data_IF_506964931168
#
_entry.id   IF_506964931168
#
_cell.length_a   1.000
_cell.length_b   1.000
_cell.length_c   1.000
_cell.angle_alpha   90.00
_cell.angle_beta   90.00
_cell.angle_gamma   90.00
#
_symmetry.space_group_name_H-M   'P 1'
#
loop_
_entity.id
_entity.type
_entity.pdbx_description
1 polymer ?
#
# COMPACT_ATOMS: atom_id res chain seq x y z
N UNK A 1 31.81 -20.73 -13.62
CA UNK A 1 31.24 -19.46 -12.84
C UNK A 1 31.00 -18.50 -13.36
N UNK A 2 29.52 -18.86 -13.99
CA UNK A 2 28.23 -18.72 -13.18
C UNK A 2 28.01 -16.71 -13.51
N UNK A 3 27.20 -16.39 -14.61
CA UNK A 3 26.69 -16.20 -15.01
C UNK A 3 25.31 -15.74 -13.06
N UNK A 4 25.49 -14.52 -13.37
CA UNK A 4 24.22 -13.83 -12.65
C UNK A 4 23.64 -12.31 -12.61
N UNK A 5 22.83 -12.19 -12.85
CA UNK A 5 21.88 -11.27 -13.94
C UNK A 5 21.36 -9.94 -13.37
N UNK A 6 21.14 -9.07 -14.08
CA UNK A 6 20.99 -7.55 -13.52
C UNK A 6 19.25 -7.33 -13.48
N UNK A 7 19.15 -6.97 -12.12
CA UNK A 7 17.42 -6.44 -11.88
C UNK A 7 17.49 -5.26 -11.76
N UNK A 8 17.15 -4.17 -13.33
CA UNK A 8 16.88 -3.05 -13.11
C UNK A 8 15.11 -2.81 -13.02
N UNK A 9 15.16 -1.48 -11.68
CA UNK A 9 13.97 -0.72 -11.48
C UNK A 9 14.03 -0.14 -12.77
N UNK A 10 12.61 -0.53 -13.68
CA UNK A 10 12.63 0.73 -14.36
C UNK A 10 11.32 1.36 -14.07
N UNK A 11 11.24 2.85 -13.81
CA UNK A 11 9.76 3.60 -13.99
C UNK A 11 9.44 4.11 -15.57
N UNK A 12 8.24 4.05 -15.95
CA UNK A 12 7.46 4.23 -17.31
C UNK A 12 6.12 4.37 -17.52
N UNK A 13 5.55 5.56 -17.02
CA UNK A 13 4.20 5.92 -17.36
C UNK A 13 3.45 5.51 -18.66
N UNK A 14 2.30 4.93 -18.62
CA UNK A 14 1.18 4.37 -19.52
C UNK A 14 0.38 5.23 -20.39
N UNK A 15 0.14 4.84 -21.71
CA UNK A 15 -0.99 5.39 -22.26
C UNK A 15 -1.74 3.79 -22.74
N UNK A 16 -2.98 3.65 -23.13
CA UNK A 16 -4.23 3.10 -22.64
C UNK A 16 -3.93 2.28 -24.31
N UNK A 17 -4.75 1.16 -24.61
CA UNK A 17 -4.97 0.27 -25.70
C UNK A 17 -5.48 -1.28 -25.37
N UNK A 18 -6.72 -1.67 -25.30
CA UNK A 18 -7.44 -2.63 -25.83
C UNK A 18 -7.02 -4.34 -25.67
N UNK A 19 -8.00 -4.69 -25.13
CA UNK A 19 -8.38 -6.26 -24.92
C UNK A 19 -8.21 -7.20 -25.20
N UNK A 20 -7.51 -8.19 -24.36
CA UNK A 20 -7.02 -9.39 -24.70
C UNK A 20 -8.02 -10.39 -23.62
N UNK A 21 -8.72 -11.55 -24.18
CA UNK A 21 -8.82 -12.64 -23.11
C UNK A 21 -8.13 -12.80 -21.35
N UNK A 22 -9.26 -12.59 -20.68
CA UNK A 22 -8.44 -12.69 -19.40
C UNK A 22 -8.72 -14.41 -19.06
N UNK A 23 -6.87 -14.72 -19.15
CA UNK A 23 -6.75 -16.27 -18.81
C UNK A 23 -6.88 -16.33 -17.35
N UNK A 24 -8.02 -17.37 -17.00
CA UNK A 24 -8.69 -17.71 -15.43
C UNK A 24 -7.34 -17.64 -14.83
N UNK A 25 -7.16 -16.20 -13.81
CA UNK A 25 -6.02 -15.57 -13.68
C UNK A 25 -6.29 -16.02 -11.83
N UNK A 26 -5.07 -16.31 -10.96
CA UNK A 26 -5.11 -16.18 -9.83
C UNK A 26 -5.49 -15.01 -8.86
N UNK A 27 -6.01 -14.91 -7.25
CA UNK A 27 -6.69 -13.91 -7.17
C UNK A 27 -6.05 -12.87 -7.02
N UNK A 28 -6.34 -11.12 -7.02
CA UNK A 28 -5.25 -10.22 -7.11
C UNK A 28 -5.43 -9.62 -5.21
N UNK A 29 -4.79 -9.91 -5.04
CA UNK A 29 -4.25 -9.48 -3.13
C UNK A 29 -3.54 -8.28 -3.44
N UNK A 30 -4.60 -7.13 -3.50
CA UNK A 30 -3.65 -5.41 -2.85
C UNK A 30 -3.41 -5.24 -1.69
N UNK A 31 -2.72 -4.86 -0.97
CA UNK A 31 -1.99 -4.25 0.53
C UNK A 31 -1.61 -3.42 0.32
N UNK A 32 -2.36 -2.53 1.00
CA UNK A 32 -1.87 -0.83 1.37
C UNK A 32 -1.04 -0.60 2.52
N UNK A 33 0.15 -0.32 2.65
CA UNK A 33 0.99 0.34 3.73
C UNK A 33 1.48 1.60 3.56
N UNK A 34 1.78 1.85 5.18
CA UNK A 34 2.23 2.95 5.44
C UNK A 34 3.57 3.28 6.90
N UNK A 35 4.07 1.88 6.52
CA UNK A 35 5.55 1.47 7.62
C UNK A 35 5.11 1.78 8.48
N UNK A 36 3.40 1.51 8.98
CA UNK A 36 3.50 1.15 10.61
C UNK A 36 3.20 -0.55 11.05
N UNK A 37 3.55 -0.36 12.41
CA UNK A 37 3.43 -1.81 12.34
C UNK A 37 2.39 -2.87 11.88
N UNK A 38 1.13 -1.99 12.58
CA UNK A 38 -0.43 -2.26 11.99
C UNK A 38 -0.49 -2.80 10.83
N UNK A 39 -0.04 -1.76 9.32
CA UNK A 39 -0.02 -2.22 8.20
C UNK A 39 1.15 -3.21 7.64
N UNK A 40 1.99 -3.16 8.33
CA UNK A 40 2.68 -4.64 8.50
C UNK A 40 2.38 -6.08 8.71
N UNK A 41 1.76 -5.24 9.93
CA UNK A 41 1.15 -6.82 10.24
C UNK A 41 -0.08 -7.70 9.56
N UNK A 42 -1.33 -6.53 8.87
CA UNK A 42 -2.16 -6.49 8.34
C UNK A 42 -0.90 -7.41 6.91
N UNK A 43 -0.27 -7.27 6.20
CA UNK A 43 0.72 -7.78 4.73
C UNK A 43 0.89 -9.01 5.59
N UNK A 44 1.64 -9.27 6.61
CA UNK A 44 1.80 -10.93 7.06
C UNK A 44 0.78 -11.53 7.55
N UNK A 45 -0.33 -10.95 7.87
CA UNK A 45 -1.74 -11.53 8.12
C UNK A 45 -2.13 -12.19 7.02
N UNK A 46 -2.13 -11.71 5.95
CA UNK A 46 -3.00 -11.62 4.29
C UNK A 46 -1.70 -12.50 3.73
N UNK A 47 -0.58 -12.86 3.64
CA UNK A 47 0.25 -13.50 3.57
C UNK A 47 0.22 -14.86 3.95
N UNK A 48 0.12 -14.94 5.37
CA UNK A 48 -0.23 -16.48 6.03
C UNK A 48 -1.79 -17.01 5.83
N UNK A 49 -2.74 -15.89 5.77
CA UNK A 49 -4.11 -16.54 6.23
C UNK A 49 -4.86 -16.12 4.38
N UNK A 50 -4.28 -15.34 3.68
CA UNK A 50 -5.59 -15.41 2.13
C UNK A 50 -4.11 -15.88 1.14
N UNK A 51 -3.02 -15.37 0.88
CA UNK A 51 -2.05 -15.90 0.23
C UNK A 51 -1.67 -17.34 -0.18
N UNK A 52 -1.11 -17.91 0.95
CA UNK A 52 -1.44 -19.60 1.53
C UNK A 52 -2.45 -20.41 1.31
N UNK A 53 -3.44 -19.66 0.92
CA UNK A 53 -4.68 -20.69 0.48
C UNK A 53 -5.35 -20.89 -0.85
N UNK A 54 -4.72 -19.70 -1.61
CA UNK A 54 -5.00 -19.46 -2.87
C UNK A 54 -3.67 -19.65 -3.92
N UNK A 55 -3.45 -20.70 -4.29
CA UNK A 55 -2.31 -20.94 -5.36
C UNK A 55 -2.51 -20.59 -6.33
N UNK A 56 -1.30 -19.57 -6.97
CA UNK A 56 -1.76 -18.51 -7.60
C UNK A 56 -2.32 -17.15 -7.79
N UNK A 57 -2.25 -16.66 -6.77
CA UNK A 57 -3.08 -15.62 -5.97
C UNK A 57 -1.66 -14.70 -6.22
N UNK A 58 -1.60 -13.46 -6.72
CA UNK A 58 -0.58 -12.34 -6.81
C UNK A 58 -0.79 -11.59 -5.77
N UNK A 59 0.11 -10.63 -5.40
CA UNK A 59 0.15 -9.70 -4.40
C UNK A 59 1.03 -8.76 -4.65
N UNK A 60 0.19 -7.35 -4.56
CA UNK A 60 0.56 -5.80 -4.63
C UNK A 60 0.70 -5.03 -3.15
N UNK A 61 1.65 -4.89 -2.86
CA UNK A 61 1.98 -3.95 -2.32
C UNK A 61 1.90 -2.46 -2.49
N UNK A 62 0.82 -1.69 -1.86
CA UNK A 62 0.65 -0.30 -1.99
C UNK A 62 0.62 0.88 -1.02
N UNK A 63 1.95 1.94 -1.55
CA UNK A 63 2.01 3.09 -0.34
C UNK A 63 1.59 3.88 -0.75
N UNK A 64 0.60 4.56 -0.55
CA UNK A 64 0.05 6.19 -1.06
C UNK A 64 0.78 7.36 -0.44
N UNK A 65 1.96 7.92 -1.17
CA UNK A 65 2.23 9.40 -0.56
C UNK A 65 1.24 10.90 -0.81
N UNK A 66 1.69 11.26 0.07
CA UNK A 66 0.31 12.59 -0.04
C UNK A 66 1.07 13.57 -0.99
N UNK A 67 0.84 14.08 -2.25
CA UNK A 67 0.96 15.08 -3.12
C UNK A 67 1.50 16.50 -1.91
N UNK A 68 3.09 16.90 -2.04
CA UNK A 68 3.72 17.83 -1.26
C UNK A 68 2.64 19.42 -1.86
N UNK A 69 1.79 18.96 -3.09
CA UNK A 69 1.29 20.19 -3.98
C UNK A 69 -0.19 20.57 -2.62
N UNK A 70 -0.57 18.67 -3.00
CA UNK A 70 -2.12 18.66 -2.11
C UNK A 70 -1.80 18.85 -0.69
N UNK A 71 -1.00 18.90 -0.42
CA UNK A 71 -0.92 18.51 1.34
C UNK A 71 -0.47 20.39 1.87
N UNK A 72 0.00 21.17 1.21
CA UNK A 72 0.13 22.55 0.73
C UNK A 72 -1.66 23.52 0.45
N UNK A 73 -1.82 22.91 0.05
CA UNK A 73 -3.46 23.44 -0.31
C UNK A 73 -4.02 22.96 0.56
N UNK A 74 -4.42 21.46 1.32
CA UNK A 74 -5.13 21.56 2.46
C UNK A 74 -4.32 22.07 3.38
N UNK A 75 -3.66 22.29 3.75
CA UNK A 75 -2.63 22.89 5.18
C UNK A 75 -3.45 24.66 5.31
N UNK A 76 -3.62 24.85 4.28
CA UNK A 76 -3.95 26.78 3.17
C UNK A 76 -3.20 27.31 3.36
N UNK A 77 -1.72 26.54 3.14
CA UNK A 77 -0.43 27.59 3.34
C UNK A 77 -0.21 28.05 1.80
N UNK A 78 -0.57 29.43 2.12
CA UNK A 78 -0.43 30.63 0.94
C UNK A 78 0.92 30.51 -0.32
N UNK A 79 2.09 30.02 0.88
CA UNK A 79 3.16 30.13 0.29
C UNK A 79 4.29 29.74 1.36
N UNK A 80 4.56 28.64 1.17
CA UNK A 80 6.26 27.76 1.26
C UNK A 80 7.29 27.86 0.52
N UNK A 81 8.27 28.54 1.04
CA UNK A 81 9.59 28.50 0.85
C UNK A 81 10.42 27.09 0.19
N UNK A 82 10.82 27.44 -1.38
CA UNK A 82 10.88 26.15 -1.96
C UNK A 82 11.47 25.54 -1.56
N UNK A 83 12.81 25.63 -0.76
CA UNK A 83 13.53 25.09 -0.06
C UNK A 83 12.81 24.22 0.97
N UNK A 84 11.86 24.52 1.69
CA UNK A 84 10.91 23.97 2.26
C UNK A 84 9.71 23.04 1.95
N UNK A 85 9.83 23.37 0.68
CA UNK A 85 8.89 22.30 -0.04
C UNK A 85 10.04 20.89 -0.84
N UNK A 86 10.74 20.96 -1.21
CA UNK A 86 11.84 20.35 -1.61
C UNK A 86 12.30 19.38 -0.21
N UNK A 87 12.70 20.08 0.86
CA UNK A 87 12.35 19.16 2.05
C UNK A 87 11.21 18.51 2.38
N UNK A 88 9.94 18.59 2.23
CA UNK A 88 9.09 18.08 2.06
C UNK A 88 8.95 16.67 1.36
N UNK A 89 9.36 17.23 0.21
CA UNK A 89 9.15 16.12 -0.85
C UNK A 89 10.49 14.84 -0.53
N UNK A 90 11.58 15.37 -0.30
CA UNK A 90 12.80 14.69 0.43
C UNK A 90 12.51 13.59 1.45
N UNK A 91 11.33 14.35 2.50
CA UNK A 91 10.75 13.41 3.87
C UNK A 91 10.05 12.24 2.79
N UNK A 92 9.49 13.14 2.19
CA UNK A 92 7.87 11.98 1.80
C UNK A 92 8.72 10.75 0.75
N UNK A 93 9.50 11.10 -0.08
CA UNK A 93 10.31 9.89 -0.51
C UNK A 93 10.82 9.26 0.17
N UNK A 94 12.16 9.76 0.99
CA UNK A 94 12.13 8.47 2.22
C UNK A 94 11.46 7.71 2.70
N UNK A 95 9.90 8.24 3.55
CA UNK A 95 9.03 7.74 4.09
C UNK A 95 8.55 6.18 2.88
N UNK A 96 8.23 6.98 1.52
CA UNK A 96 7.51 5.88 0.94
C UNK A 96 8.47 5.02 0.66
N UNK A 97 10.17 5.48 0.34
CA UNK A 97 10.91 4.48 0.22
C UNK A 97 11.44 3.49 1.40
N UNK A 98 10.91 3.60 2.49
CA UNK A 98 11.19 2.64 3.82
C UNK A 98 9.93 2.06 4.18
N UNK A 99 8.64 2.28 3.66
CA UNK A 99 7.00 1.87 4.01
C UNK A 99 7.42 0.38 2.67
N UNK A 100 7.66 0.83 1.39
CA UNK A 100 8.10 -0.17 0.18
C UNK A 100 9.14 -1.54 0.90
N UNK A 101 10.18 -0.65 0.90
CA UNK A 101 11.63 -1.15 2.17
C UNK A 101 10.57 -2.66 2.95
N UNK A 102 9.79 -1.96 4.12
CA UNK A 102 9.58 -2.71 4.89
C UNK A 102 8.65 -3.78 4.54
N UNK A 103 7.37 -3.42 3.80
CA UNK A 103 6.68 -4.58 3.36
C UNK A 103 7.34 -5.47 2.43
N UNK A 104 8.26 -4.93 1.53
CA UNK A 104 9.17 -6.13 0.32
C UNK A 104 9.85 -7.27 1.71
N UNK A 105 10.60 -6.85 2.68
CA UNK A 105 11.40 -7.27 3.28
C UNK A 105 10.10 -8.63 4.42
N UNK A 106 8.84 -7.79 4.62
CA UNK A 106 7.76 -9.10 5.06
C UNK A 106 7.69 -9.78 4.26
N UNK A 107 7.27 -9.62 2.95
CA UNK A 107 6.98 -10.46 2.04
C UNK A 107 7.98 -12.08 1.52
N UNK A 108 9.56 -10.84 1.49
CA UNK A 108 10.69 -11.89 1.12
C UNK A 108 10.77 -12.91 2.63
N UNK A 109 10.81 -12.42 3.28
CA UNK A 109 10.78 -13.25 4.91
C UNK A 109 9.51 -14.23 4.91
N UNK A 110 8.71 -14.42 4.31
CA UNK A 110 7.41 -15.24 4.16
C UNK A 110 7.32 -15.74 2.59
N UNK A 111 8.71 -15.61 2.04
CA UNK A 111 8.62 -16.37 0.93
C UNK A 111 7.38 -16.12 -0.26
N UNK A 112 6.45 -14.95 -0.22
CA UNK A 112 5.81 -14.67 -1.21
C UNK A 112 6.24 -13.53 -2.30
N UNK A 113 6.44 -13.91 -3.16
CA UNK A 113 6.24 -13.13 -4.75
C UNK A 113 5.30 -11.44 -4.28
N UNK A 114 5.87 -10.39 -4.33
CA UNK A 114 4.86 -9.81 -4.25
C UNK A 114 5.38 -8.12 -5.59
N UNK A 115 4.82 -7.58 -5.83
CA UNK A 115 5.00 -6.56 -6.97
C UNK A 115 4.79 -5.03 -5.71
N UNK A 116 5.54 -3.89 -5.73
CA UNK A 116 5.17 -2.32 -4.89
C UNK A 116 5.03 -1.65 -6.05
N UNK A 117 4.32 -0.79 -5.37
CA UNK A 117 3.79 0.70 -6.40
C UNK A 117 3.27 1.64 -4.81
N UNK A 118 4.39 2.71 -5.35
CA UNK A 118 4.14 4.10 -4.65
C UNK A 118 2.98 4.73 -5.36
N UNK A 119 1.91 5.41 -5.05
CA UNK A 119 1.05 5.92 -5.63
C UNK A 119 0.77 7.47 -5.04
N UNK A 120 0.32 8.53 -5.96
CA UNK A 120 0.55 9.50 -5.11
C UNK A 120 -0.83 10.52 -5.24
N UNK A 121 -1.16 11.52 -4.32
CA UNK A 121 -2.44 11.89 -3.91
C UNK A 121 -2.93 12.26 -2.57
N UNK A 122 -4.59 11.93 -2.51
CA UNK A 122 -4.80 11.96 -1.10
C UNK A 122 -5.02 10.48 -0.78
N UNK A 123 -4.66 9.22 0.36
CA UNK A 123 -4.79 8.35 0.13
C UNK A 123 -5.88 7.25 0.15
N UNK A 124 -7.05 8.05 0.34
CA UNK A 124 -7.95 7.44 0.45
C UNK A 124 -8.72 7.31 -1.21
N UNK A 125 -8.04 8.77 -2.13
CA UNK A 125 -9.03 8.55 -3.33
C UNK A 125 -7.40 7.51 -4.32
N UNK A 126 -6.52 7.75 -4.19
CA UNK A 126 -5.42 6.83 -4.74
C UNK A 126 -5.38 5.34 -4.53
N UNK A 127 -5.68 5.28 -3.05
CA UNK A 127 -6.06 3.95 -3.13
C UNK A 127 -6.72 2.74 -4.05
N UNK A 128 -7.77 3.76 -3.59
CA UNK A 128 -9.60 3.14 -4.52
C UNK A 128 -8.55 3.04 -5.87
N UNK A 129 -8.34 4.22 -6.49
CA UNK A 129 -7.86 4.46 -7.82
C UNK A 129 -7.01 2.94 -8.35
N UNK A 130 -5.68 2.90 -7.43
CA UNK A 130 -4.83 1.80 -6.93
C UNK A 130 -5.50 0.75 -7.69
N UNK A 131 -7.28 0.27 -7.01
CA UNK A 131 -7.38 -0.85 -6.75
C UNK A 131 -8.00 -1.41 -7.70
N UNK A 132 -8.60 -0.25 -8.44
CA UNK A 132 -9.35 -0.26 -9.94
C UNK A 132 -8.37 -0.41 -11.12
N UNK A 133 -7.64 0.03 -10.88
CA UNK A 133 -6.58 0.45 -11.71
C UNK A 133 -5.38 -1.58 -12.03
N UNK A 134 -5.53 -1.64 -10.90
CA UNK A 134 -5.03 -2.84 -10.62
C UNK A 134 -5.91 -4.07 -11.12
N UNK A 135 -7.39 -4.34 -10.67
CA UNK A 135 -8.60 -5.01 -11.11
C UNK A 135 -8.14 -5.80 -9.76
N UNK A 136 -8.14 -5.45 -8.86
CA UNK A 136 -7.94 -6.03 -7.39
C UNK A 136 -9.15 -7.14 -7.02
N UNK A 137 -8.74 -8.27 -6.64
CA UNK A 137 -9.82 -9.16 -6.13
C UNK A 137 -9.73 -8.81 -4.34
N UNK A 138 -9.29 -8.30 -3.70
CA UNK A 138 -9.06 -8.12 -2.09
C UNK A 138 -8.08 -6.72 -1.86
N UNK A 139 -8.88 -6.08 -1.25
CA UNK A 139 -8.15 -4.84 -0.70
C UNK A 139 -7.74 -5.02 0.75
N UNK A 140 -6.90 -5.13 0.82
CA UNK A 140 -6.52 -5.79 2.81
C UNK A 140 -5.18 -3.95 3.10
N UNK A 141 -6.12 -4.28 4.21
CA UNK A 141 -5.54 -3.23 5.27
C UNK A 141 -5.25 -3.19 6.60
N UNK A 142 -4.39 -2.35 7.04
CA UNK A 142 -4.89 -2.05 9.06
C UNK A 142 -6.02 -1.63 9.20
N UNK A 143 -6.58 -1.82 10.56
CA UNK A 143 -7.30 -1.30 10.67
C UNK A 143 -6.90 0.37 11.35
N UNK A 144 -5.49 0.47 11.47
CA UNK A 144 -5.16 1.75 11.73
C UNK A 144 -3.81 1.93 11.14
N UNK A 145 -3.12 3.01 10.85
CA UNK A 145 -2.14 3.53 10.19
C UNK A 145 -1.37 4.32 11.54
N UNK A 146 -0.85 5.61 11.05
CA UNK A 146 0.21 6.76 11.60
C UNK A 146 -0.67 7.49 12.21
N UNK A 147 -1.78 7.11 12.47
CA UNK A 147 -2.81 8.00 13.44
C UNK A 147 -2.89 7.75 15.00
N UNK A 148 -2.77 9.53 15.66
CA UNK A 148 -3.12 9.61 16.64
C UNK A 148 -3.73 9.11 17.84
N UNK A 149 -5.21 8.82 16.92
CA UNK A 149 -6.65 8.60 17.63
C UNK A 149 -6.61 7.64 18.68
N UNK A 150 -6.56 7.56 19.40
CA UNK A 150 -6.52 6.02 20.26
C UNK A 150 -7.79 5.10 20.94
N UNK A 151 -8.93 6.09 20.19
CA UNK A 151 -10.15 5.46 20.98
C UNK A 151 -11.43 5.64 19.70
N UNK A 152 -10.72 5.46 18.26
CA UNK A 152 -11.14 5.15 17.04
C UNK A 152 -10.88 3.66 16.74
N UNK A 153 -12.30 3.19 16.13
CA UNK A 153 -11.96 1.41 16.20
C UNK A 153 -11.62 1.29 14.63
N UNK A 154 -11.55 2.26 13.74
CA UNK A 154 -10.67 2.42 12.35
C UNK A 154 -9.89 3.63 12.42
N UNK A 155 -9.07 3.56 11.68
CA UNK A 155 -8.64 4.90 11.18
C UNK A 155 -8.99 5.38 10.14
N UNK A 156 -9.03 6.76 9.61
CA UNK A 156 -9.73 7.23 8.53
C UNK A 156 -9.31 6.92 7.33
N UNK A 157 -8.17 6.31 6.81
CA UNK A 157 -7.86 6.12 5.60
C UNK A 157 -9.10 4.77 5.11
N UNK A 158 -8.72 3.30 6.05
CA UNK A 158 -9.50 2.10 6.70
C UNK A 158 -11.25 2.24 6.78
N UNK A 159 -11.48 3.32 6.92
CA UNK A 159 -12.82 3.91 7.57
C UNK A 159 -13.48 4.17 5.87
N UNK A 160 -12.47 4.87 5.12
CA UNK A 160 -13.38 5.51 3.72
C UNK A 160 -13.25 4.49 2.99
N UNK A 161 -12.38 3.56 2.78
CA UNK A 161 -11.65 2.55 1.87
C UNK A 161 -12.85 1.35 2.02
N UNK A 162 -13.12 0.97 3.08
CA UNK A 162 -14.37 0.47 3.55
C UNK A 162 -15.56 0.68 2.80
N UNK A 163 -15.97 1.76 2.69
CA UNK A 163 -17.07 2.51 2.19
C UNK A 163 -17.06 2.32 0.96
N UNK A 164 -15.89 2.97 0.01
CA UNK A 164 -15.93 3.29 -1.31
C UNK A 164 -14.98 2.06 -2.37
N UNK A 165 -13.72 1.35 -1.78
CA UNK A 165 -13.33 0.54 -2.55
C UNK A 165 -13.99 -0.27 -3.66
N UNK A 166 -13.67 -0.44 -4.63
CA UNK A 166 -14.46 -0.90 -5.58
C UNK A 166 -14.58 -2.48 -5.68
N UNK A 167 -13.83 -2.99 -4.79
CA UNK A 167 -13.45 -4.34 -4.36
C UNK A 167 -13.89 -5.01 -2.57
N UNK A 168 -13.69 -6.20 -2.36
CA UNK A 168 -14.01 -6.60 -1.16
C UNK A 168 -13.01 -5.95 -0.35
N UNK A 169 -12.88 -5.52 0.76
CA UNK A 169 -11.63 -5.28 1.71
C UNK A 169 -11.94 -5.96 3.04
N UNK A 170 -10.39 -6.30 3.18
CA UNK A 170 -9.93 -6.91 4.84
C UNK A 170 -9.64 -5.89 5.73
N UNK A 171 -10.00 -6.11 6.64
CA UNK A 171 -9.48 -4.97 7.64
C UNK A 171 -8.85 -5.57 8.85
N UNK A 172 -7.37 -5.66 8.77
CA UNK A 172 -6.52 -6.52 9.62
C UNK A 172 -5.83 -5.68 11.15
N UNK A 173 -6.89 -6.12 12.29
CA UNK A 173 -6.58 -5.75 13.50
C UNK A 173 -5.34 -5.97 14.37
N UNK A 174 -4.22 -4.87 14.68
CA UNK A 174 -3.18 -5.32 15.34
C UNK A 174 -3.66 -7.15 16.63
N UNK A 175 -2.16 -7.38 16.73
CA UNK A 175 -2.77 -8.80 17.70
C UNK A 175 -2.84 -8.06 19.08
N UNK A 176 -3.87 -8.32 19.76
CA UNK A 176 -4.24 -8.14 20.96
C UNK A 176 -3.18 -8.46 21.90
N UNK A 177 -2.50 -7.22 22.37
CA UNK A 177 -1.64 -7.40 23.43
C UNK A 177 -1.70 -7.42 24.70
N UNK A 178 -2.89 -8.32 25.34
CA UNK A 178 -3.69 -8.96 26.45
C UNK A 178 -4.50 -10.26 26.64
N UNK A 179 -3.21 -10.86 26.33
CA UNK A 179 -3.54 -12.10 26.87
C UNK A 179 -2.39 -13.16 27.22
N UNK A 180 -1.25 -12.40 27.86
CA UNK A 180 -0.42 -13.54 28.54
C UNK A 180 -0.93 -13.69 30.46
N UNK A 181 -2.14 -14.05 29.93
CA UNK A 181 -2.29 -14.47 31.62
C UNK A 181 -1.23 -15.48 32.57
#
# INVERSE_FOLDING_TARGET
>A
MEESTEAAATASGVAPGAGGAEAAGGMKVVVAVDASEESLHALSWALDNVVRLHPGASVAVVHAQHSVDHFVAEAGLAYAPPTALDSMRRAQEENSRRAVARALDVCRQKQASATAAVVEGDPKEAICEAVEEMRADLLVLGSRGLGMVKRALLGSVSDYLAHHACCPVLIVKPPNKAHHK
#
